data_IF_068217561623
#
_entry.id   IF_068217561623
#
_cell.length_a   1.000
_cell.length_b   1.000
_cell.length_c   1.000
_cell.angle_alpha   90.00
_cell.angle_beta   90.00
_cell.angle_gamma   90.00
#
_symmetry.space_group_name_H-M   'P 1'
#
loop_
_entity.id
_entity.type
_entity.pdbx_description
1 polymer ?
#
# COMPACT_ATOMS: atom_id res chain seq x y z
N UNK A 1 -8.92 -29.05 -10.35
CA UNK A 1 -7.49 -29.12 -9.12
C UNK A 1 -7.34 -27.70 -8.90
N UNK A 2 -8.24 -26.96 -7.67
CA UNK A 2 -7.64 -25.53 -7.34
C UNK A 2 -6.56 -25.40 -6.97
N UNK A 3 -5.72 -24.30 -7.84
CA UNK A 3 -4.09 -24.09 -7.88
C UNK A 3 -4.36 -23.24 -5.98
N UNK A 4 -3.19 -23.75 -5.46
CA UNK A 4 -2.82 -23.20 -3.71
C UNK A 4 -3.09 -21.12 -4.21
N UNK A 5 -4.12 -20.48 -3.35
CA UNK A 5 -4.12 -19.34 -3.71
C UNK A 5 -2.66 -18.75 -2.65
N UNK A 6 -1.69 -18.36 -3.24
CA UNK A 6 -0.72 -17.70 -2.19
C UNK A 6 -1.12 -16.89 -1.66
N UNK A 7 -1.61 -17.05 -0.16
CA UNK A 7 -1.88 -15.86 1.08
C UNK A 7 -1.19 -14.61 1.04
N UNK A 8 -1.38 -13.53 0.67
CA UNK A 8 -0.60 -12.44 1.09
C UNK A 8 -0.13 -12.24 2.82
N UNK A 9 1.00 -12.01 2.13
CA UNK A 9 1.28 -11.44 4.09
C UNK A 9 2.19 -10.48 3.70
N UNK A 10 1.68 -9.73 4.55
CA UNK A 10 2.61 -8.09 4.70
C UNK A 10 3.52 -7.98 6.52
N UNK A 11 4.29 -7.33 6.25
CA UNK A 11 5.43 -7.11 7.03
C UNK A 11 4.43 -6.02 8.17
N UNK A 12 3.84 -6.19 8.99
CA UNK A 12 3.46 -5.52 10.01
C UNK A 12 4.48 -5.13 11.34
N UNK A 13 5.02 -3.34 11.40
CA UNK A 13 5.66 -2.50 12.19
C UNK A 13 5.72 -2.71 13.49
N UNK A 14 4.02 -3.08 13.41
CA UNK A 14 3.63 -3.07 15.34
C UNK A 14 3.84 -4.37 15.96
N UNK A 15 3.89 -5.44 15.56
CA UNK A 15 4.24 -6.88 15.80
C UNK A 15 5.26 -7.27 15.44
N UNK A 16 6.27 -6.33 14.41
CA UNK A 16 7.63 -6.65 14.07
C UNK A 16 7.46 -8.24 13.09
N UNK A 17 6.37 -8.44 12.76
CA UNK A 17 5.97 -10.14 11.98
C UNK A 17 5.79 -9.84 10.90
N UNK A 18 5.93 -10.61 9.75
CA UNK A 18 4.56 -10.82 8.71
C UNK A 18 3.87 -11.69 9.06
N UNK A 19 2.48 -11.25 9.18
CA UNK A 19 0.92 -11.55 9.17
C UNK A 19 0.38 -11.72 7.44
N UNK A 20 -0.49 -12.42 8.08
CA UNK A 20 -1.99 -12.68 6.79
C UNK A 20 -2.31 -11.54 6.70
N UNK A 21 -2.01 -10.48 5.22
CA UNK A 21 -3.20 -9.71 5.30
C UNK A 21 -4.77 -9.82 5.57
N UNK A 22 -5.28 -9.52 6.02
CA UNK A 22 -7.22 -9.37 6.34
C UNK A 22 -7.80 -8.13 6.66
N UNK A 23 -8.08 -8.08 5.17
CA UNK A 23 -8.90 -6.23 4.93
C UNK A 23 -10.05 -6.28 5.72
N UNK A 24 -10.41 -4.62 6.44
CA UNK A 24 -11.50 -4.80 6.92
C UNK A 24 -12.51 -5.47 6.04
N UNK A 25 -12.73 -4.42 5.31
CA UNK A 25 -13.81 -4.78 4.09
C UNK A 25 -12.97 -5.12 2.82
N UNK A 26 -13.51 -6.40 1.87
CA UNK A 26 -12.60 -7.12 0.99
C UNK A 26 -12.83 -5.56 -0.33
N UNK A 27 -14.33 -5.68 -0.48
CA UNK A 27 -14.38 -4.76 -1.38
C UNK A 27 -13.90 -3.30 -1.78
N UNK A 28 -13.51 -2.45 -0.31
CA UNK A 28 -12.57 -1.39 -0.66
C UNK A 28 -11.87 -1.78 0.71
N UNK A 29 -10.28 -2.21 -0.37
CA UNK A 29 -9.12 -2.29 0.52
C UNK A 29 -8.69 -0.80 0.74
N UNK A 30 -8.30 0.01 2.06
CA UNK A 30 -8.29 1.18 2.38
C UNK A 30 -6.94 1.07 2.40
N UNK A 31 -5.92 2.22 1.75
CA UNK A 31 -4.57 2.15 1.63
C UNK A 31 -3.94 3.67 2.51
N UNK A 32 -3.54 4.22 3.13
CA UNK A 32 -2.95 5.55 3.54
C UNK A 32 -1.55 5.53 3.64
N UNK A 33 -0.96 6.22 2.74
CA UNK A 33 0.51 6.84 2.86
C UNK A 33 0.79 8.44 3.07
N UNK A 34 2.05 8.53 3.88
CA UNK A 34 2.36 10.00 4.10
C UNK A 34 3.20 10.70 2.78
N UNK A 35 2.44 11.93 2.46
CA UNK A 35 2.98 12.29 1.31
C UNK A 35 4.22 13.27 1.38
N UNK A 36 4.81 14.44 0.65
CA UNK A 36 5.46 15.03 1.01
C UNK A 36 5.32 16.43 1.37
N UNK A 37 6.53 16.62 2.24
CA UNK A 37 6.45 18.25 2.56
C UNK A 37 6.53 18.84 1.27
N UNK A 38 5.88 19.86 0.65
CA UNK A 38 6.41 20.84 -0.74
C UNK A 38 7.03 22.20 -0.08
N UNK A 39 8.15 22.45 0.55
CA UNK A 39 9.17 22.98 0.87
C UNK A 39 10.19 23.27 -0.15
N UNK A 40 10.84 22.25 -0.87
CA UNK A 40 11.72 22.05 -1.58
C UNK A 40 11.72 20.81 -2.84
N UNK A 41 12.07 20.64 -3.94
CA UNK A 41 12.17 19.49 -4.43
C UNK A 41 12.28 17.91 -4.01
N UNK A 42 11.32 17.25 -4.64
CA UNK A 42 11.95 15.94 -4.32
C UNK A 42 12.81 15.77 -4.45
N UNK A 43 13.81 14.40 -3.64
CA UNK A 43 15.12 14.07 -4.30
C UNK A 43 14.54 12.15 -4.20
N UNK A 44 15.85 11.38 -5.04
CA UNK A 44 15.74 10.09 -5.12
C UNK A 44 15.20 9.48 -3.82
N UNK A 45 15.68 9.83 -2.56
CA UNK A 45 15.00 9.49 -1.45
C UNK A 45 13.30 9.45 -1.29
N UNK A 46 12.47 10.75 -1.46
CA UNK A 46 11.31 10.46 -1.74
C UNK A 46 10.78 9.71 -2.86
N UNK A 47 11.42 9.59 -3.82
CA UNK A 47 11.07 8.82 -4.52
C UNK A 47 10.80 7.14 -4.56
N UNK A 48 11.66 6.66 -3.74
CA UNK A 48 11.65 5.15 -3.01
C UNK A 48 10.64 4.88 -3.26
N UNK A 49 9.82 5.55 -1.50
CA UNK A 49 8.45 5.06 -1.39
C UNK A 49 7.02 5.74 -1.93
N UNK A 50 7.56 6.37 -2.76
CA UNK A 50 6.50 6.78 -3.68
C UNK A 50 6.19 5.52 -4.50
N UNK A 51 7.22 5.12 -5.13
CA UNK A 51 7.74 3.32 -6.01
C UNK A 51 6.85 2.92 -5.02
N UNK A 52 7.50 2.29 -3.97
CA UNK A 52 7.69 0.94 -3.29
C UNK A 52 5.90 0.78 -3.13
N UNK A 53 5.14 1.78 -2.58
CA UNK A 53 3.92 2.17 -2.06
C UNK A 53 3.00 2.02 -3.83
N UNK A 54 3.31 2.57 -4.87
CA UNK A 54 3.00 2.07 -5.98
C UNK A 54 2.67 0.65 -6.16
N UNK A 55 4.37 0.15 -5.90
CA UNK A 55 3.79 -1.42 -6.47
C UNK A 55 3.01 -2.04 -5.29
N UNK A 56 2.97 -1.51 -4.61
CA UNK A 56 1.87 -2.04 -3.32
C UNK A 56 0.54 -1.84 -3.58
N UNK A 57 0.16 -0.86 -4.28
CA UNK A 57 -1.11 -0.50 -4.24
C UNK A 57 -1.57 -1.69 -5.62
N UNK A 58 -0.63 -1.70 -6.46
CA UNK A 58 -0.80 -2.30 -8.11
C UNK A 58 -1.15 -3.99 -7.53
N UNK A 59 -0.26 -4.65 -6.53
CA UNK A 59 -0.07 -5.55 -5.99
C UNK A 59 -2.05 -5.62 -4.91
N UNK A 60 -2.25 -5.30 -4.37
CA UNK A 60 -3.34 -4.73 -3.92
C UNK A 60 -4.66 -4.78 -4.88
N UNK A 61 -5.16 -3.88 -5.85
CA UNK A 61 -5.65 -4.16 -6.98
C UNK A 61 -5.65 -5.82 -7.85
N UNK A 62 -4.33 -6.04 -8.09
CA UNK A 62 -4.11 -7.86 -8.54
C UNK A 62 -5.00 -8.57 -7.68
N UNK A 63 -4.90 -8.53 -6.45
CA UNK A 63 -5.11 -9.48 -5.42
C UNK A 63 -6.99 -9.29 -5.22
N UNK A 64 -7.18 -8.12 -4.97
CA UNK A 64 -8.59 -7.38 -4.81
C UNK A 64 -9.46 -7.17 -5.68
N UNK A 65 -8.97 -6.91 -6.82
CA UNK A 65 -9.90 -6.07 -8.39
C UNK A 65 -9.30 -4.69 -7.82
N UNK A 66 -9.82 -4.56 -9.84
CA UNK A 66 -8.86 -3.34 -9.95
C UNK A 66 -9.76 -1.42 -9.46
N UNK A 67 -11.21 -1.92 -8.92
CA UNK A 67 -12.19 -1.23 -7.99
C UNK A 67 -12.20 -1.14 -6.92
N UNK A 68 -11.37 -2.39 -5.89
CA UNK A 68 -11.33 -2.08 -4.68
C UNK A 68 -10.49 -1.78 -4.25
N UNK A 69 -9.71 -0.75 -4.56
CA UNK A 69 -8.46 -0.51 -3.57
C UNK A 69 -8.13 1.38 -3.38
N UNK A 70 -8.92 1.75 -2.50
CA UNK A 70 -8.91 3.23 -2.55
C UNK A 70 -7.31 3.47 -1.49
N UNK A 71 -6.93 4.28 -2.47
CA UNK A 71 -5.27 4.68 -2.32
C UNK A 71 -5.44 6.12 -1.72
N UNK A 72 -4.86 6.86 -0.86
CA UNK A 72 -4.87 7.96 -0.56
C UNK A 72 -3.39 8.87 0.28
N UNK A 73 -2.79 9.60 -0.43
CA UNK A 73 -1.26 10.24 0.12
C UNK A 73 -2.35 11.69 0.50
N UNK A 74 -1.58 12.13 1.50
CA UNK A 74 -1.87 13.60 1.76
C UNK A 74 -0.59 14.60 1.06
N UNK A 75 -0.69 15.65 1.08
CA UNK A 75 0.42 17.23 0.82
C UNK A 75 0.70 17.66 1.63
N UNK A 76 1.98 17.71 2.47
CA UNK A 76 2.10 18.83 3.64
C UNK A 76 2.65 20.25 2.97
N UNK A 77 1.47 20.58 2.83
CA UNK A 77 1.19 22.42 2.86
C UNK A 77 1.44 23.31 3.29
N UNK A 78 1.58 22.70 5.15
CA UNK A 78 1.63 23.64 6.26
C UNK A 78 2.24 23.17 7.33
#
# INVERSE_FOLDING_TARGET
>A
MSEPQTQLRIYNTLTRSKEVFKPIDRDNVRMYVCGPTVYDYAHIGNARPAIVFDVMFRLLRHVYGETHVTYVRNITDV
#
